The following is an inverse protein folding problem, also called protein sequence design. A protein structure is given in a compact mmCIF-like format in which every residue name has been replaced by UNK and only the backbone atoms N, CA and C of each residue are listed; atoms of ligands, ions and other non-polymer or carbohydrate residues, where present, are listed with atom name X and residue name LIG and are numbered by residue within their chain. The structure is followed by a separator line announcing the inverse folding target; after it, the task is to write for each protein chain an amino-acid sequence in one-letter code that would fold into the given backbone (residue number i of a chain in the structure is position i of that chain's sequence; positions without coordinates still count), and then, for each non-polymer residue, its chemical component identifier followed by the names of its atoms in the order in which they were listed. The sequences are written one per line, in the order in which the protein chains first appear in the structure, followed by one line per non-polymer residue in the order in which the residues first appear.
data_IF_674171285290
#
_entry.id   IF_674171285290
#
_cell.length_a   1.000
_cell.length_b   1.000
_cell.length_c   1.000
_cell.angle_alpha   90.00
_cell.angle_beta   90.00
_cell.angle_gamma   90.00
#
_symmetry.space_group_name_H-M   'P 1'
#
loop_
_entity.id
_entity.type
_entity.pdbx_description
1 polymer ?
#
# COMPACT_ATOMS: atom_id res chain seq x y z
N UNK A 1 14.59 5.34 8.91
CA UNK A 1 14.64 6.75 9.08
C UNK A 1 14.88 7.45 9.89
N UNK A 2 15.07 9.01 10.33
CA UNK A 2 15.09 9.26 11.53
C UNK A 2 13.87 10.45 11.09
N UNK A 3 13.16 11.52 11.73
CA UNK A 3 11.95 12.37 11.81
C UNK A 3 12.36 13.35 11.12
N UNK A 4 13.91 13.64 11.20
CA UNK A 4 14.62 15.09 10.70
C UNK A 4 14.69 14.25 8.90
N UNK A 5 15.46 13.42 8.89
CA UNK A 5 15.52 12.33 7.50
C UNK A 5 14.19 12.85 6.47
N UNK A 6 12.95 12.58 7.56
CA UNK A 6 11.46 12.49 6.69
C UNK A 6 11.24 13.52 6.40
N UNK A 7 11.48 14.68 7.68
CA UNK A 7 11.25 15.91 7.39
C UNK A 7 12.24 16.82 6.62
N UNK A 8 13.20 16.19 6.17
CA UNK A 8 14.37 17.17 5.40
C UNK A 8 13.70 16.51 4.24
N UNK A 9 13.62 15.15 3.72
CA UNK A 9 12.96 14.62 2.66
C UNK A 9 11.71 15.55 2.08
N UNK A 10 10.83 15.71 2.79
CA UNK A 10 9.60 16.47 2.71
C UNK A 10 9.74 17.88 2.78
N UNK A 11 10.65 18.32 3.03
CA UNK A 11 11.25 19.82 3.04
C UNK A 11 12.02 19.97 1.62
N UNK A 12 12.81 18.58 1.10
CA UNK A 12 12.98 19.01 -0.52
C UNK A 12 11.80 18.76 -1.33
N UNK A 13 11.12 17.99 -1.01
CA UNK A 13 9.72 17.67 -1.90
C UNK A 13 8.81 19.12 -1.81
N UNK A 14 8.75 19.98 -0.65
CA UNK A 14 8.10 20.98 -0.45
C UNK A 14 9.25 22.07 -1.71
N UNK A 15 10.28 22.30 -1.39
CA UNK A 15 11.30 22.98 -2.16
C UNK A 15 10.91 22.85 -3.51
N UNK A 16 11.21 21.69 -3.84
CA UNK A 16 10.99 20.92 -5.50
C UNK A 16 10.05 21.79 -5.90
N UNK A 17 9.07 21.65 -4.95
CA UNK A 17 7.42 22.17 -5.41
C UNK A 17 6.95 23.82 -5.34
N UNK A 18 7.95 24.30 -4.10
CA UNK A 18 7.44 25.56 -3.49
C UNK A 18 7.18 26.66 -4.32
N UNK A 19 7.61 26.41 -5.72
CA UNK A 19 7.65 27.43 -7.02
C UNK A 19 6.52 26.90 -7.74
N UNK A 20 6.14 25.79 -7.64
CA UNK A 20 5.25 25.23 -8.86
C UNK A 20 3.81 26.19 -8.92
N UNK A 21 3.68 26.84 -10.49
CA UNK A 21 2.41 27.83 -10.38
C UNK A 21 1.81 27.06 -11.73
N UNK A 22 0.02 27.05 -11.24
CA UNK A 22 -0.31 25.96 -12.05
C UNK A 22 -1.04 26.89 -13.44
N UNK A 23 -1.39 25.98 -14.35
CA UNK A 23 -2.38 26.94 -15.68
C UNK A 23 -3.91 26.54 -15.44
N UNK A 24 -4.69 27.92 -15.86
CA UNK A 24 -6.24 27.33 -15.77
C UNK A 24 -6.82 26.15 -15.34
N UNK A 25 -6.04 25.21 -15.98
CA UNK A 25 -6.63 23.84 -16.41
C UNK A 25 -5.70 22.67 -14.83
N UNK A 26 -5.60 23.08 -14.20
CA UNK A 26 -4.60 22.55 -13.25
C UNK A 26 -3.38 21.88 -13.66
N UNK A 27 -2.44 22.00 -14.52
CA UNK A 27 -1.84 21.72 -14.93
C UNK A 27 -0.43 22.51 -14.27
N UNK A 28 0.70 22.14 -14.19
CA UNK A 28 1.67 22.93 -13.71
C UNK A 28 2.64 23.76 -14.49
N UNK A 29 2.53 25.21 -14.23
CA UNK A 29 3.31 25.92 -14.86
C UNK A 29 4.73 25.87 -14.86
N UNK A 30 6.01 25.46 -16.06
CA UNK A 30 7.14 25.61 -15.62
C UNK A 30 7.90 27.00 -15.10
N UNK A 31 9.03 27.01 -14.18
CA UNK A 31 9.19 27.92 -13.70
C UNK A 31 10.40 28.22 -14.00
N UNK A 32 11.09 29.54 -14.99
CA UNK A 32 12.21 29.87 -15.69
C UNK A 32 12.75 29.80 -14.20
N UNK A 33 13.91 29.21 -13.85
CA UNK A 33 14.92 29.07 -12.92
C UNK A 33 15.43 30.79 -12.21
N UNK A 34 15.54 30.19 -11.19
CA UNK A 34 15.95 31.74 -10.50
C UNK A 34 17.37 32.08 -10.26
N UNK A 35 17.85 33.23 -10.58
CA UNK A 35 19.10 33.33 -10.61
C UNK A 35 19.30 33.76 -9.19
N UNK A 36 20.91 32.43 -8.55
CA UNK A 36 21.89 32.76 -7.94
C UNK A 36 22.29 34.43 -7.49
N UNK A 37 21.62 34.77 -6.65
CA UNK A 37 22.13 35.86 -5.67
C UNK A 37 22.91 35.12 -4.24
N UNK A 38 24.26 35.07 -4.57
CA UNK A 38 25.11 35.20 -3.28
C UNK A 38 25.08 36.72 -2.51
N UNK A 39 24.99 36.72 -1.58
CA UNK A 39 24.94 37.90 -0.41
C UNK A 39 25.61 37.32 0.68
N UNK A 40 26.92 37.01 0.92
CA UNK A 40 27.88 36.53 2.36
C UNK A 40 27.25 37.37 3.23
N UNK A 41 26.73 37.25 4.64
CA UNK A 41 26.89 38.27 6.05
C UNK A 41 27.98 37.26 6.40
N UNK A 42 28.74 37.86 6.57
CA UNK A 42 29.53 37.54 8.64
C UNK A 42 28.49 37.48 9.93
N UNK A 43 28.63 36.21 10.02
CA UNK A 43 27.94 36.15 11.28
C UNK A 43 29.39 35.91 12.24
N UNK A 44 29.20 36.26 13.33
CA UNK A 44 30.32 36.33 14.47
C UNK A 44 30.22 34.62 15.36
N UNK A 45 31.41 34.68 15.40
CA UNK A 45 31.29 32.76 16.17
C UNK A 45 31.43 32.87 17.48
N UNK A 46 30.16 32.34 18.64
CA UNK A 46 30.22 32.22 19.79
C UNK A 46 31.56 30.74 20.10
N UNK A 47 32.24 30.39 20.68
CA UNK A 47 32.49 28.87 20.92
C UNK A 47 31.41 27.68 21.51
N UNK A 48 31.06 27.06 21.11
CA UNK A 48 30.08 25.97 21.23
C UNK A 48 30.77 25.09 22.23
N UNK A 49 29.64 24.72 23.20
CA UNK A 49 30.37 23.47 24.26
C UNK A 49 30.43 22.45 23.13
N UNK A 50 31.05 21.94 23.45
CA UNK A 50 30.74 20.13 22.95
C UNK A 50 29.61 19.97 23.84
N UNK A 51 28.88 19.40 23.38
CA UNK A 51 27.70 18.67 23.83
C UNK A 51 28.23 16.89 23.58
N UNK A 52 28.13 15.97 24.68
CA UNK A 52 28.52 14.80 24.87
C UNK A 52 27.64 14.24 23.41
N UNK A 53 27.93 13.30 22.67
CA UNK A 53 27.24 12.35 21.84
C UNK A 53 25.60 11.89 22.41
N UNK A 54 24.80 12.18 22.35
CA UNK A 54 23.38 11.46 22.77
C UNK A 54 24.04 10.47 22.21
N UNK A 55 23.46 9.22 22.79
CA UNK A 55 23.59 7.87 22.21
C UNK A 55 22.68 7.69 21.72
N UNK A 56 22.88 7.27 19.80
CA UNK A 56 21.87 7.09 19.01
C UNK A 56 21.03 5.84 19.39
N UNK A 57 19.55 5.76 18.94
CA UNK A 57 18.49 4.76 19.20
C UNK A 57 18.95 3.73 17.82
N UNK A 58 19.09 2.43 18.87
CA UNK A 58 19.87 1.23 17.89
C UNK A 58 18.61 1.02 16.63
N UNK A 59 17.47 1.13 17.27
CA UNK A 59 16.26 1.30 15.23
C UNK A 59 16.75 2.12 14.54
N UNK A 60 17.48 3.31 14.86
CA UNK A 60 18.18 4.59 13.45
C UNK A 60 19.43 3.33 12.80
N UNK A 61 19.96 2.80 13.94
CA UNK A 61 21.29 2.44 13.14
C UNK A 61 20.73 0.67 12.32
N UNK A 62 19.67 0.05 12.65
CA UNK A 62 19.33 -1.02 12.01
C UNK A 62 18.44 0.04 10.59
N UNK A 63 17.39 0.86 10.74
CA UNK A 63 16.98 1.00 9.31
C UNK A 63 17.90 1.74 8.47
N UNK A 64 19.11 2.27 8.87
CA UNK A 64 20.12 2.97 7.85
C UNK A 64 20.99 1.43 7.81
N UNK A 65 20.79 0.68 8.18
CA UNK A 65 21.73 -0.92 7.90
C UNK A 65 21.00 -1.35 7.17
N UNK A 66 19.91 -1.46 7.08
CA UNK A 66 18.76 -2.37 5.90
C UNK A 66 18.53 -1.98 4.86
N UNK A 67 18.67 -0.46 4.96
CA UNK A 67 17.63 0.60 3.89
C UNK A 67 19.41 1.39 3.08
N UNK A 68 20.75 1.58 3.75
CA UNK A 68 21.51 1.83 3.00
C UNK A 68 21.05 3.66 3.42
N UNK A 69 21.78 4.62 3.49
CA UNK A 69 22.00 6.31 3.60
C UNK A 69 21.41 6.91 2.37
N UNK A 70 20.12 6.42 1.94
CA UNK A 70 19.43 6.90 1.01
C UNK A 70 18.54 7.61 1.44
N UNK A 71 17.69 8.83 0.17
CA UNK A 71 16.65 9.76 1.33
C UNK A 71 15.72 9.07 1.06
N UNK A 72 14.54 9.22 1.60
CA UNK A 72 12.99 8.69 1.25
C UNK A 72 12.26 8.48 0.04
N UNK A 73 13.30 9.84 -1.28
CA UNK A 73 12.55 9.60 -2.45
C UNK A 73 13.29 8.43 -3.51
N UNK A 74 14.35 8.28 -2.50
CA UNK A 74 14.91 6.89 -3.10
C UNK A 74 14.05 5.80 -3.48
N UNK A 75 13.35 5.45 -4.57
CA UNK A 75 12.58 4.25 -5.14
C UNK A 75 13.53 3.28 -5.25
N UNK A 76 13.41 1.95 -4.47
CA UNK A 76 13.96 0.46 -4.66
C UNK A 76 13.51 -0.17 -5.37
N UNK A 77 14.17 -1.51 -6.29
CA UNK A 77 14.21 -2.09 -6.75
C UNK A 77 13.87 -3.94 -6.30
N UNK A 78 14.94 -3.53 -5.00
CA UNK A 78 15.01 -5.29 -4.40
C UNK A 78 15.12 -4.90 -3.29
N UNK A 79 14.82 -6.05 -2.38
CA UNK A 79 14.82 -6.50 -1.23
C UNK A 79 16.74 -6.50 -0.88
N UNK A 80 16.87 -5.50 0.12
CA UNK A 80 18.34 -5.91 0.51
C UNK A 80 18.63 -7.40 1.90
N UNK A 81 19.54 -7.90 1.29
CA UNK A 81 19.70 -8.79 2.51
C UNK A 81 18.93 -10.24 2.40
N UNK A 82 18.02 -10.12 1.37
CA UNK A 82 17.36 -11.50 1.11
C UNK A 82 18.14 -12.41 0.38
N UNK A 83 17.56 -14.21 0.40
CA UNK A 83 18.07 -14.69 -0.24
C UNK A 83 18.25 -14.60 -1.70
N UNK A 84 18.72 -15.11 -2.38
CA UNK A 84 18.69 -15.30 -4.25
C UNK A 84 17.00 -15.87 -4.26
N UNK A 85 16.46 -15.15 -5.43
CA UNK A 85 15.54 -15.91 -6.32
C UNK A 85 15.44 -16.93 -7.11
N UNK A 86 16.76 -17.27 -7.51
CA UNK A 86 17.41 -18.17 -8.21
C UNK A 86 17.26 -19.20 -8.08
N UNK A 87 17.74 -19.43 -6.96
CA UNK A 87 18.62 -20.93 -5.93
C UNK A 87 16.61 -21.34 -5.85
N UNK A 88 16.52 -22.41 -6.63
CA UNK A 88 15.41 -23.64 -6.45
C UNK A 88 14.78 -23.73 -5.06
N UNK A 89 13.55 -24.17 -5.13
CA UNK A 89 13.12 -24.87 -3.99
C UNK A 89 12.21 -26.34 -4.20
N UNK A 90 12.46 -27.06 -3.22
CA UNK A 90 11.38 -27.93 -3.19
C UNK A 90 10.61 -27.75 -2.62
N UNK A 91 9.68 -28.29 -3.46
CA UNK A 91 7.79 -28.04 -2.06
C UNK A 91 7.86 -28.31 -0.60
N UNK A 92 8.79 -29.40 -0.18
CA UNK A 92 8.89 -29.87 1.17
C UNK A 92 9.30 -28.48 1.65
N UNK A 93 10.49 -28.01 1.77
CA UNK A 93 10.70 -26.73 2.17
C UNK A 93 9.82 -25.03 1.92
N UNK A 94 9.04 -25.68 1.38
CA UNK A 94 8.00 -24.42 1.49
C UNK A 94 7.66 -23.93 2.64
N UNK A 95 7.75 -22.85 3.03
CA UNK A 95 7.47 -22.16 4.69
C UNK A 95 7.10 -21.37 4.76
N UNK A 96 6.16 -20.80 5.80
CA UNK A 96 5.27 -19.12 5.24
C UNK A 96 5.48 -18.49 6.94
N UNK A 97 5.78 -17.26 6.97
CA UNK A 97 5.96 -16.42 7.96
C UNK A 97 4.51 -15.43 7.79
N UNK A 98 3.88 -15.24 8.67
CA UNK A 98 2.74 -14.37 8.42
C UNK A 98 3.45 -12.99 8.90
N UNK A 99 3.52 -11.78 8.49
CA UNK A 99 4.11 -10.66 8.32
C UNK A 99 2.83 -9.21 9.01
N UNK A 100 2.96 -8.71 9.63
CA UNK A 100 2.73 -7.24 10.09
C UNK A 100 3.17 -6.41 10.51
N UNK A 101 2.35 -5.48 10.50
CA UNK A 101 2.53 -4.17 11.15
C UNK A 101 1.57 -3.51 12.04
N UNK A 102 2.21 -2.98 13.38
CA UNK A 102 0.95 -1.79 13.79
C UNK A 102 1.24 -0.42 14.80
N UNK A 103 0.36 0.00 14.99
CA UNK A 103 0.24 1.40 16.17
C UNK A 103 -0.38 0.39 17.36
N UNK A 104 0.44 0.97 18.49
CA UNK A 104 0.39 0.30 20.02
C UNK A 104 -0.78 0.06 20.13
N UNK A 105 -2.13 0.87 20.02
CA UNK A 105 -3.34 1.15 20.34
C UNK A 105 -4.41 -0.07 19.37
N UNK A 106 -3.49 -0.77 18.41
CA UNK A 106 -4.04 -1.96 17.79
C UNK A 106 -3.56 -3.33 18.45
N UNK A 107 -2.58 -3.42 19.10
CA UNK A 107 -1.78 -4.86 19.70
C UNK A 107 -2.82 -5.55 20.21
N UNK A 108 -3.89 -5.32 21.00
CA UNK A 108 -4.85 -6.05 21.40
C UNK A 108 -5.17 -6.89 20.18
N UNK A 109 -5.02 -6.74 19.14
CA UNK A 109 -5.76 -7.65 17.83
C UNK A 109 -4.59 -8.87 17.53
N UNK A 110 -3.56 -8.70 17.93
CA UNK A 110 -2.26 -10.33 17.65
C UNK A 110 -2.46 -11.42 18.41
N UNK A 111 -3.01 -11.50 19.70
CA UNK A 111 -3.74 -13.05 20.50
C UNK A 111 -4.80 -13.22 19.13
N UNK A 112 -5.32 -12.58 18.42
CA UNK A 112 -6.52 -13.36 17.44
C UNK A 112 -5.88 -13.42 16.40
N UNK A 113 -4.80 -13.10 15.68
CA UNK A 113 -3.64 -13.63 14.85
C UNK A 113 -3.39 -14.96 15.08
N UNK A 114 -2.81 -14.80 16.11
CA UNK A 114 -1.30 -16.02 16.90
C UNK A 114 -2.68 -17.36 16.88
N UNK A 115 -4.11 -17.05 17.17
CA UNK A 115 -4.74 -18.11 17.84
C UNK A 115 -5.51 -18.47 16.14
N UNK A 116 -5.34 -17.56 14.74
CA UNK A 116 -5.82 -18.01 13.93
C UNK A 116 -4.51 -18.39 12.93
N UNK A 117 -3.31 -18.33 13.15
CA UNK A 117 -2.52 -18.70 12.44
C UNK A 117 -1.72 -19.45 12.53
N UNK A 118 -2.21 -19.93 14.28
CA UNK A 118 -1.43 -21.15 15.16
C UNK A 118 -0.04 -21.46 15.39
N UNK A 119 0.54 -21.62 15.94
CA UNK A 119 1.91 -22.37 16.29
C UNK A 119 2.82 -22.01 15.33
N UNK A 120 2.80 -21.12 14.39
CA UNK A 120 3.64 -21.19 13.18
C UNK A 120 4.26 -19.47 13.08
N UNK A 121 5.59 -19.34 12.55
CA UNK A 121 6.08 -18.00 12.14
C UNK A 121 5.14 -17.03 12.30
N UNK A 122 5.77 -15.78 12.59
CA UNK A 122 4.49 -14.83 12.61
C UNK A 122 6.55 -13.66 12.70
N UNK A 123 6.31 -12.77 12.32
CA UNK A 123 7.39 -11.51 12.16
C UNK A 123 5.81 -10.48 12.24
N UNK A 124 6.28 -9.34 12.82
CA UNK A 124 5.49 -8.04 13.81
C UNK A 124 6.34 -7.08 14.24
N UNK A 125 6.16 -5.57 13.44
CA UNK A 125 6.61 -4.68 14.16
C UNK A 125 5.37 -3.22 14.53
N UNK A 126 5.69 -2.71 15.64
CA UNK A 126 5.22 -2.47 16.27
C UNK A 126 5.88 -0.89 16.57
N UNK A 127 4.70 0.15 16.20
CA UNK A 127 4.90 1.44 16.59
C UNK A 127 4.17 1.49 17.56
N UNK A 128 5.72 1.91 19.34
CA UNK A 128 5.15 2.14 19.89
C UNK A 128 6.17 2.25 20.33
N UNK A 129 6.58 3.00 22.23
CA UNK A 129 7.79 3.61 22.61
C UNK A 129 8.02 2.70 24.12
N UNK A 130 7.24 1.33 23.88
CA UNK A 130 7.00 -0.16 24.69
C UNK A 130 8.50 -1.21 24.71
N UNK A 131 9.31 -1.42 25.23
CA UNK A 131 10.02 -2.61 24.88
C UNK A 131 9.55 -3.52 24.23
N UNK A 132 10.14 -4.39 23.20
CA UNK A 132 10.10 -5.63 22.65
C UNK A 132 9.73 -6.58 23.15
N UNK A 133 10.29 -7.06 24.33
CA UNK A 133 10.37 -8.02 25.45
C UNK A 133 9.06 -7.97 26.26
N UNK A 134 8.69 -7.13 26.78
CA UNK A 134 7.62 -6.74 27.40
C UNK A 134 6.53 -6.70 26.73
N UNK A 135 6.98 -6.44 25.46
CA UNK A 135 5.16 -6.35 24.66
C UNK A 135 5.22 -8.06 24.42
N UNK A 136 6.43 -9.00 23.72
CA UNK A 136 6.59 -10.34 23.51
C UNK A 136 5.80 -11.01 24.43
N UNK A 137 6.22 -10.67 25.90
CA UNK A 137 5.96 -11.42 26.89
C UNK A 137 4.05 -11.49 26.91
N UNK A 138 4.12 -10.16 27.43
CA UNK A 138 2.27 -9.87 27.42
C UNK A 138 1.61 -10.83 26.05
N UNK A 139 2.26 -11.01 24.79
CA UNK A 139 1.32 -11.54 23.84
C UNK A 139 1.43 -13.14 24.00
N UNK A 140 2.86 -13.54 24.69
CA UNK A 140 3.03 -15.23 25.02
C UNK A 140 1.78 -15.49 26.15
N UNK A 141 1.77 -14.82 27.14
CA UNK A 141 0.82 -14.75 28.18
C UNK A 141 -0.91 -14.78 28.16
N UNK A 142 -1.16 -14.10 26.53
CA UNK A 142 -2.49 -13.77 26.30
C UNK A 142 -2.13 -15.01 25.19
N UNK A 143 -1.47 -16.38 24.80
CA UNK A 143 -1.17 -17.44 23.98
C UNK A 143 -1.03 -17.24 22.62
N UNK A 144 -0.17 -16.60 22.49
CA UNK A 144 0.57 -16.38 20.70
C UNK A 144 1.98 -17.24 21.40
N UNK A 145 2.55 -17.68 20.29
CA UNK A 145 3.94 -18.81 20.93
C UNK A 145 4.84 -18.15 21.25
N UNK A 146 5.96 -18.56 22.07
CA UNK A 146 7.03 -18.07 22.35
C UNK A 146 8.24 -18.17 21.50
N UNK A 147 8.04 -19.36 20.82
CA UNK A 147 9.33 -19.70 19.66
C UNK A 147 8.80 -18.93 18.40
N UNK A 148 7.88 -18.85 17.93
CA UNK A 148 7.38 -18.64 16.82
C UNK A 148 7.21 -16.93 16.25
N UNK A 149 7.15 -16.16 17.36
CA UNK A 149 6.60 -14.94 17.46
C UNK A 149 7.71 -14.11 17.46
N UNK A 150 7.82 -13.49 16.50
CA UNK A 150 9.36 -12.21 16.25
C UNK A 150 8.27 -10.97 16.71
N UNK A 151 9.04 -10.32 17.71
CA UNK A 151 8.14 -9.19 17.75
C UNK A 151 9.83 -8.04 17.52
N UNK A 152 9.23 -6.45 17.03
CA UNK A 152 10.35 -5.50 17.29
C UNK A 152 9.21 -4.36 17.39
N UNK A 153 10.02 -3.56 18.02
CA UNK A 153 9.24 -2.04 18.14
C UNK A 153 10.41 -0.87 17.73
N UNK A 154 9.56 -0.02 16.99
CA UNK A 154 9.78 1.09 17.15
C UNK A 154 9.54 2.49 17.44
N UNK A 155 10.42 3.03 18.29
CA UNK A 155 9.89 4.15 18.88
C UNK A 155 9.72 5.35 18.22
N UNK A 156 7.83 5.42 18.71
CA UNK A 156 7.38 6.24 17.96
C UNK A 156 7.66 7.67 18.39
N UNK A 157 8.19 8.06 19.80
CA UNK A 157 8.60 8.95 20.31
C UNK A 157 10.20 9.79 19.45
N UNK A 158 10.66 8.96 19.19
CA UNK A 158 11.77 9.14 18.40
C UNK A 158 12.18 9.26 16.72
N UNK A 159 11.07 8.39 16.16
CA UNK A 159 10.58 8.63 15.08
C UNK A 159 10.12 10.02 14.73
N UNK A 160 8.51 9.79 15.00
CA UNK A 160 7.78 11.18 15.10
C UNK A 160 7.26 11.78 16.53
N UNK A 161 8.46 12.68 16.93
CA UNK A 161 7.81 13.21 17.87
C UNK A 161 6.68 14.05 18.18
N UNK A 162 6.62 14.73 17.31
CA UNK A 162 5.35 15.60 16.83
C UNK A 162 3.99 14.54 16.73
N UNK A 163 4.09 13.83 16.49
CA UNK A 163 2.35 12.64 16.40
C UNK A 163 1.87 12.60 15.01
N UNK A 164 2.73 13.55 13.75
CA UNK A 164 1.92 13.75 12.97
C UNK A 164 2.00 12.59 11.74
N UNK A 165 2.85 11.34 11.54
CA UNK A 165 3.53 10.80 10.55
C UNK A 165 3.26 9.38 11.25
N UNK A 166 3.03 8.19 10.15
CA UNK A 166 3.40 6.54 10.35
C UNK A 166 3.74 6.07 9.36
N UNK A 167 5.07 5.45 9.67
CA UNK A 167 6.30 5.05 8.86
C UNK A 167 5.72 3.39 8.33
N UNK A 168 4.24 3.74 7.59
CA UNK A 168 3.69 2.06 7.66
C UNK A 168 4.78 1.61 6.19
N UNK A 169 5.31 1.88 5.53
CA UNK A 169 6.18 0.98 4.56
C UNK A 169 7.75 0.86 4.74
N UNK A 170 8.30 1.85 6.19
CA UNK A 170 9.11 1.25 6.41
C UNK A 170 8.96 -0.10 8.02
N UNK A 171 7.74 0.11 8.47
CA UNK A 171 7.51 -1.16 9.32
C UNK A 171 7.04 -2.34 8.48
N UNK A 172 6.99 -2.09 7.51
CA UNK A 172 6.54 -3.36 6.83
C UNK A 172 8.10 -4.46 6.23
N UNK A 173 8.68 -3.22 5.95
CA UNK A 173 10.27 -4.03 5.37
C UNK A 173 10.60 -4.50 6.79
N UNK A 174 10.96 -3.79 7.92
CA UNK A 174 11.73 -3.99 8.47
C UNK A 174 10.78 -5.49 9.48
N UNK A 175 9.77 -5.59 9.37
CA UNK A 175 8.98 -7.36 9.52
C UNK A 175 9.08 -8.30 8.78
N UNK A 176 9.28 -7.81 6.79
CA UNK A 176 10.05 -8.31 6.04
C UNK A 176 11.34 -9.42 5.96
N UNK A 177 12.34 -8.23 6.89
CA UNK A 177 13.39 -8.37 7.26
C UNK A 177 13.81 -9.53 8.38
N UNK A 178 13.16 -10.01 9.06
CA UNK A 178 12.87 -11.03 10.14
C UNK A 178 11.92 -12.17 9.46
N UNK A 179 11.52 -12.51 8.30
CA UNK A 179 11.74 -13.66 7.58
C UNK A 179 12.23 -14.61 7.84
N UNK A 180 12.41 -15.97 8.28
CA UNK A 180 13.39 -16.96 7.85
C UNK A 180 12.69 -17.92 6.85
N UNK A 181 11.85 -18.10 7.05
CA UNK A 181 10.79 -18.87 6.02
C UNK A 181 10.88 -18.13 4.35
N UNK A 182 10.83 -19.59 3.39
CA UNK A 182 10.76 -19.21 1.98
C UNK A 182 9.89 -18.08 1.46
N UNK A 183 8.73 -18.29 2.10
CA UNK A 183 7.41 -17.41 1.28
C UNK A 183 7.37 -16.48 2.96
N UNK A 184 6.64 -15.23 2.57
CA UNK A 184 5.72 -14.38 3.86
C UNK A 184 4.33 -14.15 3.00
N UNK A 185 3.62 -14.26 4.25
CA UNK A 185 2.17 -14.06 4.22
C UNK A 185 2.13 -12.25 5.03
N UNK A 186 1.65 -11.02 3.64
CA UNK A 186 1.47 -10.26 4.42
C UNK A 186 -0.31 -9.37 4.58
N UNK A 187 -0.05 -9.00 5.72
CA UNK A 187 -1.31 -8.71 6.19
C UNK A 187 -1.27 -7.62 7.17
N UNK A 188 -1.97 -6.27 6.87
CA UNK A 188 -2.20 -5.48 7.77
C UNK A 188 -2.83 -5.95 9.05
N UNK A 189 -2.75 -5.66 10.49
CA UNK A 189 -2.96 -6.52 11.78
C UNK A 189 -4.64 -6.43 11.81
N UNK A 190 -5.25 -5.43 11.27
CA UNK A 190 -6.86 -4.72 11.32
C UNK A 190 -7.27 -6.49 10.14
N UNK A 191 -6.74 -6.66 9.28
CA UNK A 191 -7.24 -8.49 8.41
C UNK A 191 -6.86 -9.16 9.00
N UNK A 192 -7.64 -10.14 9.60
CA UNK A 192 -7.47 -11.50 10.39
C UNK A 192 -7.64 -12.69 9.17
N UNK A 193 -6.70 -13.52 9.41
CA UNK A 193 -6.69 -14.52 8.78
C UNK A 193 -7.84 -15.54 9.09
N UNK A 194 -8.51 -16.27 7.93
CA UNK A 194 -9.36 -17.30 7.98
C UNK A 194 -8.43 -18.64 8.99
N UNK A 195 -8.97 -19.30 9.83
CA UNK A 195 -7.80 -19.96 10.88
C UNK A 195 -7.92 -21.42 9.80
N UNK A 196 -8.16 -21.47 8.83
CA UNK A 196 -7.69 -22.63 7.25
C UNK A 196 -6.50 -22.20 6.54
N UNK A 197 -6.14 -20.89 6.71
CA UNK A 197 -5.02 -20.29 5.69
C UNK A 197 -4.01 -20.80 5.80
N UNK A 198 -3.30 -20.91 6.98
CA UNK A 198 -2.01 -21.62 7.07
C UNK A 198 -1.76 -23.07 6.62
N UNK A 199 -3.30 -24.43 7.08
CA UNK A 199 -3.20 -25.15 6.43
C UNK A 199 -2.88 -25.05 4.74
N UNK A 200 -4.00 -24.41 4.66
CA UNK A 200 -4.49 -24.45 2.81
C UNK A 200 -2.82 -24.02 2.24
N UNK A 201 -1.96 -23.14 2.77
CA UNK A 201 -0.72 -22.77 2.36
C UNK A 201 0.04 -24.03 2.30
N UNK A 202 -0.14 -25.05 3.32
CA UNK A 202 0.52 -26.15 3.68
C UNK A 202 -0.06 -27.57 2.60
N UNK A 203 -0.67 -27.31 2.00
CA UNK A 203 -1.28 -28.25 0.92
C UNK A 203 -0.09 -28.75 -0.25
N UNK A 204 0.45 -29.76 -0.16
CA UNK A 204 1.05 -30.60 -1.45
C UNK A 204 1.10 -29.23 -2.74
N UNK A 205 -0.05 -29.48 -3.17
CA UNK A 205 -0.54 -28.33 -4.16
C UNK A 205 -0.07 -27.27 -4.59
N UNK A 206 -0.34 -26.67 -3.39
CA UNK A 206 -0.36 -25.07 -3.44
C UNK A 206 1.29 -24.86 -3.20
N UNK A 207 2.16 -26.04 -2.18
CA UNK A 207 3.68 -25.93 -1.95
C UNK A 207 4.16 -26.01 -3.52
N UNK A 208 3.67 -26.65 -4.34
CA UNK A 208 4.41 -27.16 -5.01
C UNK A 208 4.07 -26.02 -6.24
N UNK A 209 3.35 -25.57 -6.60
CA UNK A 209 2.86 -24.08 -7.27
C UNK A 209 3.74 -22.86 -7.08
N UNK A 210 3.90 -22.80 -5.63
CA UNK A 210 4.66 -21.61 -5.30
C UNK A 210 6.03 -21.97 -5.19
N UNK A 211 6.43 -22.91 -5.22
CA UNK A 211 7.76 -23.32 -5.24
C UNK A 211 8.19 -23.83 -6.66
N UNK A 212 7.57 -23.98 -7.40
CA UNK A 212 7.83 -23.92 -9.17
C UNK A 212 7.73 -21.76 -10.01
N UNK A 213 7.28 -21.28 -8.82
CA UNK A 213 7.40 -20.05 -9.61
C UNK A 213 7.85 -18.70 -8.53
N UNK A 214 8.86 -18.75 -8.49
CA UNK A 214 9.53 -17.83 -7.56
C UNK A 214 8.65 -16.23 -7.91
N UNK A 215 8.10 -15.62 -9.06
CA UNK A 215 7.51 -14.54 -8.98
C UNK A 215 5.84 -14.96 -9.11
N UNK A 216 5.30 -16.08 -8.41
CA UNK A 216 3.85 -15.97 -8.03
C UNK A 216 3.64 -15.14 -6.92
N UNK A 217 2.89 -14.34 -7.02
CA UNK A 217 1.67 -13.48 -6.18
C UNK A 217 0.79 -14.04 -6.11
N UNK A 218 0.57 -14.44 -5.05
CA UNK A 218 -0.39 -15.64 -4.22
C UNK A 218 -1.76 -14.43 -3.75
N UNK A 219 -2.53 -14.32 -4.55
CA UNK A 219 -3.95 -13.37 -3.70
C UNK A 219 -4.81 -14.24 -2.78
N UNK A 220 -4.24 -13.60 -1.35
CA UNK A 220 -5.35 -13.70 -0.45
C UNK A 220 -6.71 -12.88 -0.40
N UNK A 221 -7.64 -13.27 -0.81
CA UNK A 221 -9.38 -12.48 -0.97
C UNK A 221 -9.44 -12.13 0.35
N UNK A 222 -10.03 -10.83 0.34
CA UNK A 222 -10.30 -10.05 1.10
C UNK A 222 -12.01 -9.57 1.63
N UNK A 223 -12.32 -9.79 2.61
CA UNK A 223 -13.41 -9.04 3.26
C UNK A 223 -13.62 -8.19 4.01
N UNK A 224 -15.11 -7.48 4.27
CA UNK A 224 -14.88 -6.75 5.53
C UNK A 224 -16.29 -7.29 5.94
N UNK A 225 -16.21 -6.96 7.67
CA UNK A 225 -17.36 -7.17 8.70
C UNK A 225 -18.47 -5.60 8.59
N UNK A 226 -19.29 -5.52 8.52
CA UNK A 226 -20.22 -4.56 9.14
C UNK A 226 -19.88 -3.75 10.58
N UNK A 227 -19.93 -3.01 10.91
CA UNK A 227 -19.70 -2.71 12.53
C UNK A 227 -20.97 -2.55 12.97
N UNK A 228 -20.80 -3.20 13.78
CA UNK A 228 -22.37 -3.47 14.87
C UNK A 228 -22.77 -2.58 15.92
N UNK A 229 -22.12 -1.80 16.24
CA UNK A 229 -21.87 -0.60 17.30
C UNK A 229 -21.94 0.28 16.34
N UNK A 230 -23.16 1.91 16.82
CA UNK A 230 -23.08 3.18 15.96
C UNK A 230 -22.07 3.79 16.71
N UNK A 231 -21.68 4.03 17.75
CA UNK A 231 -21.44 5.32 18.57
C UNK A 231 -20.40 4.95 19.02
N UNK A 232 -19.68 3.75 19.40
CA UNK A 232 -18.83 4.02 20.43
C UNK A 232 -16.89 3.46 19.92
N UNK A 233 -16.11 4.16 20.46
CA UNK A 233 -14.73 4.19 19.99
C UNK A 233 -14.53 2.39 20.43
N UNK A 234 -14.64 2.06 21.19
CA UNK A 234 -14.43 0.49 21.82
C UNK A 234 -15.57 -0.50 21.28
N UNK A 235 -15.92 -1.36 20.15
CA UNK A 235 -16.78 -2.24 20.46
C UNK A 235 -16.18 -3.58 19.87
N UNK A 236 -15.23 -3.51 20.54
CA UNK A 236 -14.24 -5.04 21.07
C UNK A 236 -15.60 -6.81 21.20
N UNK A 237 -16.45 -6.33 22.26
CA UNK A 237 -17.01 -7.32 23.04
C UNK A 237 -18.42 -7.40 21.89
N UNK A 238 -18.98 -6.67 21.12
CA UNK A 238 -19.61 -6.44 19.67
C UNK A 238 -19.54 -7.02 18.52
N UNK A 239 -17.85 -6.97 18.49
CA UNK A 239 -17.55 -7.28 16.67
C UNK A 239 -16.81 -9.20 16.76
N UNK A 240 -16.04 -8.69 18.23
CA UNK A 240 -15.08 -9.91 17.94
C UNK A 240 -16.46 -11.39 17.71
N UNK A 241 -16.93 -11.89 18.55
CA UNK A 241 -17.72 -12.68 18.65
C UNK A 241 -18.11 -13.28 17.18
N UNK A 242 -18.81 -12.03 16.34
CA UNK A 242 -18.73 -12.57 15.12
C UNK A 242 -17.75 -12.80 13.73
N UNK A 243 -16.75 -12.60 14.11
CA UNK A 243 -15.60 -12.67 13.21
C UNK A 243 -15.27 -14.30 12.47
N UNK A 244 -15.46 -13.88 11.58
CA UNK A 244 -16.11 -14.99 10.46
C UNK A 244 -14.26 -15.89 10.50
N UNK A 245 -14.37 -16.80 10.96
CA UNK A 245 -12.84 -17.57 10.87
C UNK A 245 -13.10 -18.85 9.87
N UNK A 246 -14.61 -19.55 9.25
CA UNK A 246 -14.25 -20.42 7.96
C UNK A 246 -15.03 -20.14 6.93
N UNK A 247 -14.73 -20.14 5.68
CA UNK A 247 -15.85 -19.55 4.42
C UNK A 247 -17.13 -19.76 4.54
N UNK A 248 -17.57 -20.81 5.52
CA UNK A 248 -19.23 -21.08 5.19
C UNK A 248 -19.67 -20.20 6.00
N UNK A 249 -19.08 -19.78 7.81
CA UNK A 249 -19.56 -18.50 8.37
C UNK A 249 -19.67 -17.75 7.40
N UNK A 250 -18.14 -17.31 6.26
CA UNK A 250 -18.22 -15.90 5.92
C UNK A 250 -19.05 -15.67 5.10
N UNK A 251 -19.73 -16.86 4.46
CA UNK A 251 -20.55 -17.17 3.31
C UNK A 251 -22.04 -16.47 3.90
N UNK A 252 -22.27 -17.12 5.03
CA UNK A 252 -23.62 -17.00 5.27
C UNK A 252 -24.01 -15.37 5.96
N UNK A 253 -22.48 -14.92 6.57
CA UNK A 253 -22.76 -13.49 7.14
C UNK A 253 -22.75 -12.12 6.09
N UNK A 254 -22.15 -12.97 4.78
CA UNK A 254 -22.72 -12.46 3.49
C UNK A 254 -24.00 -12.36 2.86
N UNK A 255 -24.52 -13.69 3.09
CA UNK A 255 -25.95 -13.53 2.49
C UNK A 255 -27.01 -12.50 3.70
N UNK A 256 -26.05 -12.43 4.92
CA UNK A 256 -27.54 -11.92 6.10
C UNK A 256 -27.48 -10.13 5.69
N UNK A 257 -26.13 -10.08 4.64
CA UNK A 257 -25.87 -8.15 4.65
C UNK A 257 -24.84 -8.15 5.51
N UNK A 258 -24.00 -8.62 6.33
CA UNK A 258 -23.54 -8.43 7.53
C UNK A 258 -21.92 -8.46 7.13
N UNK A 259 -21.16 -8.92 6.19
CA UNK A 259 -19.97 -8.93 5.84
C UNK A 259 -19.89 -8.00 4.10
N UNK A 260 -19.22 -7.77 3.54
CA UNK A 260 -19.12 -7.66 2.45
C UNK A 260 -17.91 -7.91 1.71
N UNK A 261 -17.70 -7.73 0.47
CA UNK A 261 -15.96 -7.76 -0.34
C UNK A 261 -15.82 -6.52 0.57
N UNK A 262 -14.30 -6.43 0.34
CA UNK A 262 -13.71 -5.38 1.43
C UNK A 262 -13.91 -4.33 0.20
N UNK A 263 -14.24 -3.33 0.63
CA UNK A 263 -14.34 -1.73 0.27
C UNK A 263 -15.00 -2.05 -1.14
N UNK A 264 -16.10 -2.26 -0.89
CA UNK A 264 -16.99 -2.12 -2.10
C UNK A 264 -17.29 -1.44 -2.93
N UNK A 265 -16.78 0.15 -2.50
CA UNK A 265 -17.33 1.14 -3.17
C UNK A 265 -16.08 1.70 -4.01
N UNK A 266 -14.39 0.92 -3.84
CA UNK A 266 -13.51 1.47 -4.68
C UNK A 266 -13.05 -0.23 -5.84
N UNK A 267 -13.76 -0.15 -6.32
CA UNK A 267 -13.70 -1.00 -7.33
C UNK A 267 -12.24 -1.03 -7.87
N UNK A 268 -11.34 0.17 -7.93
CA UNK A 268 -10.29 -0.20 -8.51
C UNK A 268 -8.73 -0.78 -7.80
N UNK A 269 -9.53 -0.38 -6.11
CA UNK A 269 -8.37 -1.13 -4.71
C UNK A 269 -8.41 -2.85 -4.90
N UNK A 270 -9.46 -3.23 -5.26
CA UNK A 270 -10.20 -4.79 -4.80
C UNK A 270 -10.72 -5.85 -6.38
N UNK A 271 -11.07 -4.72 -7.42
CA UNK A 271 -11.75 -5.05 -8.53
C UNK A 271 -11.56 -6.63 -9.47
N UNK A 272 -10.15 -5.96 -9.02
CA UNK A 272 -9.18 -7.42 -10.03
C UNK A 272 -9.33 -8.80 -9.48
N UNK A 273 -9.83 -8.59 -7.66
CA UNK A 273 -10.03 -10.46 -7.27
C UNK A 273 -11.40 -10.89 -7.20
N UNK A 274 -11.37 -12.20 -8.19
CA UNK A 274 -12.28 -12.72 -8.57
C UNK A 274 -13.35 -13.02 -7.32
N UNK A 275 -14.00 -12.07 -6.33
CA UNK A 275 -14.99 -12.70 -5.73
C UNK A 275 -16.18 -14.03 -5.61
N UNK A 276 -16.51 -13.47 -6.72
CA UNK A 276 -18.07 -14.25 -7.38
C UNK A 276 -17.17 -16.17 -7.31
N UNK A 277 -16.05 -15.98 -8.39
CA UNK A 277 -15.49 -17.37 -8.47
C UNK A 277 -14.78 -17.80 -7.38
N UNK A 278 -14.00 -17.15 -6.04
CA UNK A 278 -13.67 -17.61 -5.27
C UNK A 278 -14.85 -18.25 -4.19
N UNK A 279 -16.44 -17.93 -4.37
CA UNK A 279 -17.11 -18.56 -3.52
C UNK A 279 -17.27 -20.04 -3.88
N UNK A 280 -17.19 -20.98 -4.85
CA UNK A 280 -17.03 -21.65 -5.82
C UNK A 280 -15.63 -22.55 -5.46
N UNK A 281 -14.72 -21.68 -5.66
CA UNK A 281 -13.63 -22.25 -5.67
C UNK A 281 -12.93 -22.83 -5.11
N UNK A 282 -12.88 -24.16 -4.93
CA UNK A 282 -12.03 -25.64 -4.38
C UNK A 282 -10.77 -24.96 -3.46
N UNK A 283 -10.87 -25.81 -2.79
CA UNK A 283 -9.41 -25.76 -1.39
C UNK A 283 -8.41 -26.15 -1.85
N UNK A 284 -7.15 -24.94 -1.65
CA UNK A 284 -6.17 -25.15 -2.16
C UNK A 284 -6.34 -24.80 -3.65
N UNK A 285 -6.94 -24.40 -4.63
CA UNK A 285 -6.96 -24.86 -6.19
C UNK A 285 -6.10 -22.95 -6.09
N UNK A 286 -5.50 -22.57 -7.79
CA UNK A 286 -5.61 -21.32 -7.60
C UNK A 286 -6.30 -20.87 -8.98
N UNK A 287 -6.81 -19.47 -9.36
CA UNK A 287 -7.50 -18.90 -10.29
C UNK A 287 -5.84 -17.94 -10.95
N UNK A 288 -5.30 -17.98 -11.96
CA UNK A 288 -4.74 -16.98 -12.52
C UNK A 288 -5.75 -15.56 -13.04
N UNK A 289 -5.17 -14.51 -12.53
CA UNK A 289 -6.07 -13.65 -12.67
C UNK A 289 -5.20 -13.24 -14.17
N UNK A 290 -6.43 -13.08 -15.08
CA UNK A 290 -6.11 -12.71 -16.59
C UNK A 290 -5.32 -11.58 -16.58
N UNK A 291 -5.97 -10.35 -16.13
CA UNK A 291 -5.90 -8.64 -16.57
C UNK A 291 -5.98 -8.50 -15.02
N UNK A 292 -5.18 -6.91 -14.64
CA UNK A 292 -5.39 -6.22 -13.91
C UNK A 292 -6.66 -5.06 -14.62
N UNK A 293 -7.49 -4.53 -13.41
CA UNK A 293 -8.52 -3.34 -13.77
C UNK A 293 -8.34 -2.50 -13.53
N UNK A 294 -7.00 -1.92 -12.68
CA UNK A 294 -6.84 -0.51 -12.15
C UNK A 294 -5.74 -0.34 -11.73
N UNK A 295 -4.99 0.28 -11.87
CA UNK A 295 -3.43 0.56 -11.33
C UNK A 295 -3.79 0.87 -9.59
N UNK A 296 -4.75 1.03 -9.10
CA UNK A 296 -4.87 1.12 -7.92
C UNK A 296 -5.33 -0.55 -7.51
N UNK A 297 -4.95 -1.52 -7.94
CA UNK A 297 -5.01 -2.30 -6.87
C UNK A 297 -4.42 -2.55 -5.98
N UNK A 298 -4.65 -2.90 -4.95
CA UNK A 298 -4.17 -3.40 -3.24
C UNK A 298 -4.32 -5.02 -2.88
N UNK A 299 -3.95 -6.07 -3.56
CA UNK A 299 -3.87 -7.22 -2.79
C UNK A 299 -3.21 -7.39 -1.22
N UNK A 300 -3.77 -8.50 -0.78
CA UNK A 300 -2.63 -9.21 0.09
C UNK A 300 -2.40 -10.27 -0.38
N UNK A 301 -0.82 -10.43 -0.31
CA UNK A 301 -0.17 -11.75 -1.02
C UNK A 301 0.67 -12.50 -0.02
N UNK A 302 0.57 -13.92 -0.26
CA UNK A 302 1.67 -14.78 -0.12
C UNK A 302 2.34 -14.96 -1.59
N UNK A 303 3.56 -14.72 -1.03
CA UNK A 303 4.56 -14.30 -2.01
C UNK A 303 5.88 -14.94 -1.05
N UNK A 304 7.10 -15.59 -2.24
CA UNK A 304 8.19 -15.95 -2.17
C UNK A 304 9.45 -14.82 -0.98
N UNK A 305 9.56 -14.62 -0.55
CA UNK A 305 10.74 -13.70 0.31
C UNK A 305 12.22 -14.09 -0.25
N UNK A 306 12.76 -13.51 -1.60
CA UNK A 306 14.13 -13.51 -2.00
C UNK A 306 14.63 -11.92 -2.79
N UNK A 307 15.76 -11.53 -2.77
CA UNK A 307 16.26 -10.37 -3.37
C UNK A 307 15.72 -9.59 -4.57
N UNK A 308 14.87 -10.22 -4.95
CA UNK A 308 14.25 -9.31 -6.32
C UNK A 308 12.81 -8.68 -5.94
N UNK A 309 12.24 -9.70 -4.97
CA UNK A 309 10.92 -9.16 -4.64
C UNK A 309 11.19 -7.64 -4.11
N UNK A 310 10.67 -6.50 -5.05
CA UNK A 310 10.37 -5.43 -4.52
C UNK A 310 9.93 -5.08 -2.67
N UNK A 311 10.86 -4.21 -2.55
CA UNK A 311 10.09 -3.68 -0.91
C UNK A 311 9.22 -2.22 -1.24
N UNK A 312 8.61 -2.43 -0.37
CA UNK A 312 7.33 -1.11 0.22
C UNK A 312 8.30 0.07 0.13
N UNK A 313 8.04 1.19 -0.83
CA UNK A 313 8.74 2.43 -1.15
C UNK A 313 8.62 2.87 0.01
N UNK A 314 9.35 3.83 0.82
CA UNK A 314 8.95 4.18 2.39
C UNK A 314 8.69 5.56 2.37
N UNK A 315 9.09 6.16 0.82
CA UNK A 315 8.75 7.68 0.78
C UNK A 315 7.04 7.67 1.21
N UNK A 316 6.45 6.74 0.89
CA UNK A 316 5.10 6.90 1.09
C UNK A 316 4.87 6.44 2.40
N UNK A 317 4.48 7.51 3.17
CA UNK A 317 3.74 6.87 4.51
C UNK A 317 2.40 7.35 5.27
N UNK A 318 2.13 6.66 6.40
CA UNK A 318 0.73 6.89 6.67
C UNK A 318 -0.62 6.38 5.67
N UNK A 319 -1.40 7.47 5.20
CA UNK A 319 -2.36 6.29 4.66
C UNK A 319 -2.49 6.86 3.11
N UNK A 320 -2.62 6.26 1.91
CA UNK A 320 -2.88 6.37 0.53
C UNK A 320 -1.20 5.71 -0.18
N UNK A 321 -2.08 5.22 -1.19
CA UNK A 321 -0.90 4.64 -2.59
C UNK A 321 0.35 3.79 -2.13
N UNK A 322 0.56 3.45 -0.92
CA UNK A 322 1.55 2.73 -0.33
C UNK A 322 0.99 0.77 -1.14
N UNK A 323 0.62 0.74 -0.90
CA UNK A 323 -0.07 -0.85 -1.18
C UNK A 323 -0.38 -1.21 -2.77
N UNK A 324 -1.37 -0.13 -3.44
CA UNK A 324 -1.07 0.50 -5.00
C UNK A 324 0.56 0.53 -6.05
N UNK A 325 1.10 1.11 -5.53
CA UNK A 325 2.75 1.13 -6.19
C UNK A 325 3.52 0.06 -5.60
N UNK A 326 3.42 -1.10 -4.69
CA UNK A 326 3.86 -2.00 -4.66
C UNK A 326 3.32 -2.99 -5.46
N UNK A 327 2.00 -3.18 -5.48
CA UNK A 327 1.23 -4.00 -6.44
C UNK A 327 1.63 -3.68 -8.04
N UNK A 328 2.16 -2.29 -8.41
CA UNK A 328 2.36 -1.56 -10.04
C UNK A 328 3.38 -2.12 -10.17
N UNK A 329 4.31 -2.19 -8.92
CA UNK A 329 5.73 -2.88 -9.14
C UNK A 329 6.12 -4.00 -9.23
N UNK A 330 5.18 -4.73 -8.51
CA UNK A 330 5.27 -6.48 -8.79
C UNK A 330 5.06 -7.00 -10.31
N UNK A 331 3.54 -6.19 -10.69
CA UNK A 331 3.27 -6.79 -11.69
C UNK A 331 4.21 -5.94 -13.18
N UNK A 332 4.47 -4.82 -13.05
CA UNK A 332 5.66 -4.68 -13.83
C UNK A 332 7.23 -5.44 -13.69
N UNK A 333 7.48 -6.06 -12.76
CA UNK A 333 8.51 -6.78 -12.20
C UNK A 333 8.39 -8.34 -12.91
N UNK A 334 7.36 -8.62 -13.52
CA UNK A 334 7.04 -10.12 -14.07
C UNK A 334 5.96 -11.08 -13.24
N UNK A 335 5.70 -10.47 -12.11
CA UNK A 335 5.01 -11.33 -11.18
C UNK A 335 3.52 -11.92 -11.84
N UNK A 336 3.25 -13.30 -11.60
CA UNK A 336 1.46 -13.76 -11.64
C UNK A 336 1.28 -13.43 -10.37
N UNK A 337 -0.60 -12.87 -10.76
CA UNK A 337 -0.93 -12.70 -9.74
C UNK A 337 -1.86 -13.85 -9.90
N UNK A 338 -2.18 -14.70 -8.59
CA UNK A 338 -3.08 -16.10 -8.93
C UNK A 338 -3.85 -16.08 -7.15
N UNK A 339 -5.30 -16.32 -7.65
CA UNK A 339 -5.81 -16.27 -6.29
C UNK A 339 -6.49 -17.76 -5.89
N UNK A 340 -5.83 -17.79 -4.49
CA UNK A 340 -6.03 -18.79 -3.33
C UNK A 340 -7.55 -19.29 -3.20
N UNK A 341 -8.16 -20.48 -3.48
CA UNK A 341 -9.49 -21.15 -2.98
C UNK A 341 -9.51 -21.26 -1.50
N UNK A 342 -10.34 -21.20 -1.22
CA UNK A 342 -10.80 -21.37 0.70
C UNK A 342 -10.80 -20.31 1.08
N UNK A 343 -9.01 -20.03 1.59
CA UNK A 343 -8.41 -18.97 2.37
C UNK A 343 -8.82 -17.45 1.73
N UNK A 344 -9.08 -16.98 2.92
CA UNK A 344 -9.21 -15.50 2.93
C UNK A 344 -8.74 -14.64 3.94
N UNK A 345 -8.97 -12.82 3.84
CA UNK A 345 -8.60 -12.22 5.26
C UNK A 345 -9.98 -11.25 5.51
N UNK A 346 -10.12 -10.96 6.70
CA UNK A 346 -11.48 -10.07 7.02
C UNK A 346 -11.02 -9.12 7.83
N UNK A 347 -11.41 -7.77 7.12
CA UNK A 347 -10.90 -6.81 8.08
C UNK A 347 -12.22 -6.27 9.30
N UNK A 348 -11.30 -6.29 10.45
CA UNK A 348 -12.07 -6.17 11.49
C UNK A 348 -12.62 -4.47 11.52
N UNK A 349 -13.68 -4.31 11.64
CA UNK A 349 -14.66 -2.89 11.88
C UNK A 349 -14.43 -2.38 12.89
N UNK A 350 -13.32 -1.05 12.10
CA UNK A 350 -13.15 0.37 13.14
C UNK A 350 -13.25 1.53 12.66
N UNK A 351 -13.09 2.72 13.78
CA UNK A 351 -12.92 3.57 13.05
C UNK A 351 -12.23 4.56 12.30
N UNK A 352 -11.49 5.10 11.82
CA UNK A 352 -10.92 5.72 10.68
C UNK A 352 -9.22 6.07 11.84
N UNK A 353 -8.69 5.80 10.94
CA UNK A 353 -7.48 6.34 11.31
C UNK A 353 -7.13 7.62 11.02
N UNK A 354 -5.98 7.66 12.42
CA UNK A 354 -5.58 9.15 12.44
C UNK A 354 -4.69 9.48 10.90
N UNK A 355 -4.48 9.12 10.22
CA UNK A 355 -3.90 9.14 9.05
C UNK A 355 -4.76 8.84 7.84
N UNK A 356 -5.87 8.32 7.68
CA UNK A 356 -6.79 8.75 6.93
C UNK A 356 -7.65 9.45 7.66
N UNK A 357 -8.05 10.45 8.32
CA UNK A 357 -8.38 11.35 8.87
C UNK A 357 -7.61 12.30 8.13
N UNK A 358 -6.65 12.17 8.06
CA UNK A 358 -5.54 13.46 7.29
C UNK A 358 -5.67 13.65 6.38
N UNK A 359 -5.64 12.38 5.55
CA UNK A 359 -5.80 12.16 3.95
C UNK A 359 -7.08 12.61 3.51
N UNK A 360 -8.67 12.60 4.23
CA UNK A 360 -9.52 13.14 3.94
C UNK A 360 -9.71 14.50 4.27
N UNK A 361 -8.73 15.35 4.69
CA UNK A 361 -8.79 16.29 4.93
C UNK A 361 -8.59 17.44 3.60
N UNK A 362 -10.01 17.81 3.48
CA UNK A 362 -10.05 18.76 2.15
C UNK A 362 -9.93 20.33 2.29
N UNK A 363 -9.06 21.06 1.09
CA UNK A 363 -9.21 22.23 1.22
C UNK A 363 -10.63 23.14 1.32
N UNK A 364 -10.73 24.33 2.53
CA UNK A 364 -12.00 25.08 2.49
C UNK A 364 -12.84 25.39 1.60
N UNK A 365 -12.33 25.47 0.23
CA UNK A 365 -12.95 25.72 -0.95
C UNK A 365 -13.43 24.24 -1.71
N UNK A 366 -13.14 23.75 -1.55
CA UNK A 366 -13.47 22.20 -2.09
C UNK A 366 -14.54 21.39 -1.24
N UNK A 367 -14.38 22.20 0.15
CA UNK A 367 -15.98 21.29 0.55
C UNK A 367 -17.44 21.74 0.07
N UNK A 368 -17.30 22.91 -0.47
CA UNK A 368 -18.15 23.30 -0.82
C UNK A 368 -19.28 22.36 -2.27
N UNK A 369 -18.37 22.12 -2.51
CA UNK A 369 -18.01 21.75 -4.19
C UNK A 369 -18.26 19.46 -4.31
N UNK A 370 -19.44 19.24 -4.57
CA UNK A 370 -19.75 18.23 -4.95
C UNK A 370 -18.52 17.14 -5.65
N UNK A 371 -18.11 15.76 -4.65
CA UNK A 371 -17.02 14.97 -4.31
C UNK A 371 -16.79 14.48 -6.42
N UNK A 372 -16.92 14.92 -7.14
CA UNK A 372 -16.79 14.61 -8.47
C UNK A 372 -16.27 15.42 -9.55
N UNK A 373 -16.22 16.74 -8.50
CA UNK A 373 -14.99 17.77 -9.52
C UNK A 373 -13.76 18.40 -8.93
N UNK A 374 -13.28 17.83 -8.70
CA UNK A 374 -12.12 18.23 -7.85
C UNK A 374 -11.24 18.76 -9.27
N UNK A 375 -11.45 18.86 -10.22
CA UNK A 375 -10.32 19.16 -11.51
C UNK A 375 -11.01 20.75 -11.30
N UNK A 376 -12.04 20.90 -11.52
CA UNK A 376 -12.97 22.08 -11.83
C UNK A 376 -12.76 22.71 -10.79
N UNK A 377 -12.58 22.97 -9.53
CA UNK A 377 -12.28 23.93 -8.35
C UNK A 377 -10.89 24.84 -8.67
N UNK A 378 -9.51 23.66 -9.33
CA UNK A 378 -8.32 24.57 -9.13
C UNK A 378 -8.80 25.67 -10.54
N UNK A 379 -10.10 25.59 -11.36
CA UNK A 379 -9.79 26.76 -12.30
C UNK A 379 -10.26 27.76 -12.12
N UNK A 380 -11.49 28.12 -10.81
CA UNK A 380 -12.31 28.69 -10.38
C UNK A 380 -11.90 29.97 -9.42
N UNK A 381 -10.45 29.79 -9.16
CA UNK A 381 -9.51 30.30 -7.40
C UNK A 381 -8.45 31.58 -8.53
N UNK A 382 -9.03 32.86 -8.96
CA UNK A 382 -8.80 33.89 -9.06
C UNK A 382 -8.12 34.67 -8.23
N UNK A 383 -8.05 34.18 -6.73
CA UNK A 383 -8.23 35.22 -6.13
C UNK A 383 -7.29 34.47 -4.67
N UNK A 384 -7.64 33.51 -4.01
CA UNK A 384 -6.43 32.56 -3.30
C UNK A 384 -5.56 31.30 -3.69
N UNK A 385 -4.47 31.98 -3.03
CA UNK A 385 -3.32 30.88 -3.02
C UNK A 385 -3.54 29.92 -2.13
N UNK A 386 -4.24 28.76 -2.68
CA UNK A 386 -4.17 27.72 -1.83
C UNK A 386 -2.83 26.82 -1.74
N UNK A 387 -1.96 26.79 -0.63
CA UNK A 387 -0.46 26.22 -0.95
C UNK A 387 -1.20 24.38 -0.50
N UNK A 388 -1.38 23.54 -1.79
CA UNK A 388 -2.24 22.58 -1.91
C UNK A 388 -0.99 21.52 -1.53
N UNK A 389 0.22 21.83 -0.83
CA UNK A 389 1.32 20.76 -0.47
C UNK A 389 1.25 20.96 0.90
N UNK A 390 0.38 22.11 1.34
CA UNK A 390 0.25 22.13 2.85
C UNK A 390 -0.58 20.52 3.39
N UNK A 391 -1.08 19.94 2.37
CA UNK A 391 -2.25 18.97 2.38
C UNK A 391 -1.25 17.63 2.06
N UNK A 392 -1.68 16.50 3.10
CA UNK A 392 -0.81 15.02 2.80
C UNK A 392 -1.15 14.42 1.21
N UNK A 393 -2.30 14.68 1.47
CA UNK A 393 -2.28 14.00 0.17
C UNK A 393 -2.17 14.21 -1.06
N UNK A 394 -1.40 15.65 -1.30
CA UNK A 394 -0.97 16.48 -2.36
C UNK A 394 0.34 16.37 -2.60
N UNK A 395 0.90 15.86 -1.43
CA UNK A 395 2.24 15.33 -1.45
C UNK A 395 2.67 13.78 -2.01
N UNK A 396 1.65 13.53 -1.40
CA UNK A 396 1.70 11.97 -1.65
C UNK A 396 1.38 11.37 -3.07
N UNK A 397 0.79 12.07 -3.51
CA UNK A 397 -0.11 12.74 -5.44
C UNK A 397 1.85 13.22 -5.92
N UNK A 398 2.38 13.97 -5.83
CA UNK A 398 3.47 14.43 -6.27
C UNK A 398 4.81 13.70 -6.21
N UNK A 399 4.73 12.72 -5.17
CA UNK A 399 6.01 11.22 -4.68
C UNK A 399 5.56 10.44 -5.43
N UNK A 400 3.91 9.88 -6.07
CA UNK A 400 3.56 9.21 -6.60
C UNK A 400 3.50 9.58 -8.36
N UNK A 401 3.50 11.00 -8.81
CA UNK A 401 4.27 11.27 -10.23
C UNK A 401 5.47 10.86 -10.40
N UNK A 402 6.42 11.64 -9.09
CA UNK A 402 7.67 10.97 -9.19
C UNK A 402 8.13 9.55 -9.48
N UNK A 403 7.76 8.40 -8.88
CA UNK A 403 7.73 7.47 -8.65
C UNK A 403 6.87 6.45 -10.18
N UNK A 404 6.22 6.81 -10.83
CA UNK A 404 5.90 6.21 -12.31
C UNK A 404 7.16 6.61 -13.25
N UNK A 405 7.68 7.64 -12.99
CA UNK A 405 8.36 8.31 -13.86
C UNK A 405 9.71 7.44 -13.66
N UNK A 406 9.93 7.23 -12.20
CA UNK A 406 11.19 6.08 -12.01
C UNK A 406 10.83 4.88 -11.89
N UNK A 407 9.70 4.32 -12.29
CA UNK A 407 9.02 2.94 -12.34
C UNK A 407 9.32 2.46 -13.70
N UNK A 408 8.97 3.33 -14.71
CA UNK A 408 9.07 3.19 -16.11
C UNK A 408 10.45 3.31 -16.55
N UNK A 409 11.48 3.85 -15.76
CA UNK A 409 13.08 4.45 -16.24
C UNK A 409 13.77 2.60 -15.43
N UNK A 410 13.10 2.69 -14.57
CA UNK A 410 14.28 1.36 -13.73
C UNK A 410 13.74 0.19 -13.69
N UNK A 411 12.53 -0.24 -13.82
CA UNK A 411 11.49 -1.02 -13.80
C UNK A 411 11.09 -1.32 -15.65
N UNK A 412 12.31 -2.50 -15.83
CA UNK A 412 12.44 -2.96 -16.92
C UNK A 412 10.42 -3.94 -17.20
N UNK A 413 9.89 -3.31 -18.08
CA UNK A 413 8.66 -4.19 -18.48
C UNK A 413 8.25 -5.77 -18.55
N UNK A 414 8.06 -6.80 -17.53
CA UNK A 414 7.99 -7.90 -17.68
C UNK A 414 6.29 -8.25 -17.30
N UNK A 415 5.57 -7.84 -17.79
CA UNK A 415 3.96 -7.83 -17.29
C UNK A 415 3.78 -9.12 -17.84
N UNK A 416 3.48 -10.13 -16.62
CA UNK A 416 2.63 -11.47 -17.56
C UNK A 416 0.92 -11.42 -17.29
N UNK A 417 0.59 -10.23 -16.32
CA UNK A 417 -0.44 -9.87 -16.14
C UNK A 417 -0.95 -8.50 -16.51
N UNK A 418 -1.68 -8.20 -18.10
CA UNK A 418 -1.74 -7.04 -18.45
C UNK A 418 -2.80 -6.26 -17.69
N UNK A 419 -3.04 -5.01 -18.30
CA UNK A 419 -4.57 -4.20 -17.83
C UNK A 419 -5.08 -4.99 -18.81
N UNK A 420 -6.47 -4.91 -17.82
CA UNK A 420 -7.85 -5.53 -18.92
C UNK A 420 -7.94 -4.39 -19.75
N UNK A 421 -8.93 -4.35 -20.86
CA UNK A 421 -9.08 -3.57 -21.82
C UNK A 421 -10.08 -2.75 -21.95
N UNK A 422 -11.04 -3.07 -20.43
CA UNK A 422 -11.93 -2.18 -19.51
C UNK A 422 -10.85 -1.54 -18.44
N UNK A 423 -10.17 -1.52 -18.33
CA UNK A 423 -9.21 -1.22 -17.25
C UNK A 423 -9.51 0.64 -16.81
N UNK A 424 -9.52 0.69 -15.46
CA UNK A 424 -9.86 2.23 -15.20
C UNK A 424 -8.23 2.28 -15.12
N UNK A 425 -7.24 3.15 -16.69
CA UNK A 425 -6.00 3.65 -16.29
C UNK A 425 -5.76 4.51 -15.42
N UNK A 426 -6.56 5.70 -15.85
CA UNK A 426 -6.38 7.03 -15.31
C UNK A 426 -6.89 7.31 -14.05
N UNK A 427 -7.65 6.24 -13.38
CA UNK A 427 -8.65 6.33 -12.79
C UNK A 427 -8.04 6.86 -11.03
N UNK A 428 -6.60 7.05 -11.02
CA UNK A 428 -5.93 7.40 -10.22
C UNK A 428 -5.96 8.89 -9.89
N UNK A 429 -7.54 9.38 -9.28
CA UNK A 429 -7.32 10.68 -8.75
C UNK A 429 -6.30 11.51 -8.19
N UNK A 430 -5.48 12.63 -9.01
CA UNK A 430 -4.81 13.39 -8.06
C UNK A 430 -5.02 14.74 -7.81
N UNK A 431 -4.62 15.37 -7.08
CA UNK A 431 -4.78 16.72 -6.73
C UNK A 431 -3.87 17.62 -7.31
N UNK A 432 -2.70 17.33 -7.67
CA UNK A 432 -1.70 17.53 -8.88
C UNK A 432 -1.29 17.06 -10.05
N UNK A 433 -1.39 17.48 -11.14
CA UNK A 433 -1.36 17.43 -12.40
C UNK A 433 0.21 17.33 -13.15
N UNK A 434 0.99 16.48 -13.60
CA UNK A 434 2.35 17.54 -14.57
C UNK A 434 1.87 17.87 -15.78
N UNK A 435 2.32 19.27 -16.23
CA UNK A 435 1.77 19.19 -17.64
C UNK A 435 2.95 18.71 -18.73
N UNK A 436 2.47 17.90 -19.60
CA UNK A 436 2.81 17.23 -20.33
C UNK A 436 3.56 18.12 -21.66
N UNK A 437 2.77 19.78 -21.73
CA UNK A 437 3.47 20.21 -23.03
C UNK A 437 5.22 20.10 -23.55
N UNK A 438 5.48 19.13 -23.39
CA UNK A 438 6.67 18.78 -24.05
C UNK A 438 6.87 17.64 -25.25
N UNK A 439 5.46 16.47 -25.15
CA UNK A 439 5.06 15.65 -25.97
C UNK A 439 4.05 15.82 -27.60
N UNK A 440 3.85 17.36 -27.24
CA UNK A 440 2.53 17.45 -28.84
C UNK A 440 3.34 18.56 -29.87
N UNK A 441 4.64 17.92 -29.62
CA UNK A 441 5.48 19.10 -31.11
C UNK A 441 5.87 18.04 -32.58
N UNK A 442 5.35 16.93 -32.12
CA UNK A 442 5.81 16.05 -33.53
C UNK A 442 4.46 15.19 -33.99
N UNK A 443 3.34 15.22 -34.39
CA UNK A 443 2.75 14.98 -35.44
C UNK A 443 1.57 15.66 -35.58
N UNK A 444 1.51 16.87 -36.36
CA UNK A 444 0.42 17.46 -37.43
C UNK A 444 1.18 18.13 -38.27
N UNK A 445 1.01 17.17 -39.32
CA UNK A 445 1.32 17.03 -40.66
C UNK A 445 1.23 15.90 -41.79
N UNK A 446 -0.25 15.62 -41.82
CA UNK A 446 -0.97 15.00 -43.42
C UNK A 446 -2.33 15.70 -43.46
N UNK A 447 -3.08 16.86 -43.65
CA UNK A 447 -4.22 17.23 -44.80
C UNK A 447 -4.28 15.60 -45.65
N UNK A 448 -5.06 15.09 -45.55
CA UNK A 448 -6.32 14.84 -46.73
C UNK A 448 -8.05 14.54 -46.75
N UNK A 449 -8.59 15.57 -47.35
CA UNK A 449 -9.98 15.20 -47.40
C UNK A 449 -10.21 14.00 -48.05
N UNK A 450 -11.19 13.33 -47.67
CA UNK A 450 -12.31 13.27 -48.65
C UNK A 450 -13.68 12.78 -47.98
N UNK A 451 -14.47 13.80 -49.35
CA UNK A 451 -15.60 13.36 -48.85
C UNK A 451 -16.53 12.20 -49.06
N UNK A 452 -18.04 11.97 -48.72
CA UNK A 452 -18.99 10.33 -48.82
C UNK A 452 -19.91 10.46 -47.84
N UNK A 453 -21.10 11.00 -47.53
CA UNK A 453 -22.28 10.31 -47.64
C UNK A 453 -22.73 9.07 -47.55
N UNK A 454 -22.95 8.27 -46.32
CA UNK A 454 -24.37 7.31 -46.31
C UNK A 454 -25.18 7.34 -44.94
N UNK A 455 -26.32 7.93 -45.07
CA UNK A 455 -27.15 7.25 -43.67
C UNK A 455 -27.77 6.07 -43.85
N UNK A 456 -27.70 4.98 -42.92
CA UNK A 456 -28.84 4.22 -43.03
C UNK A 456 -28.90 3.95 -41.70
N UNK A 457 -30.62 4.55 -41.25
CA UNK A 457 -31.48 4.04 -40.39
C UNK A 457 -31.34 2.21 -40.40
N UNK A 458 -31.90 1.41 -39.48
CA UNK A 458 -32.81 0.67 -39.14
C UNK A 458 -32.70 0.26 -37.73
N UNK A 459 -33.84 0.71 -36.93
CA UNK A 459 -34.81 -0.39 -36.03
C UNK A 459 -34.35 -1.46 -34.72
N UNK A 460 -35.32 -1.00 -33.81
CA UNK A 460 -35.44 -1.31 -32.61
C UNK A 460 -36.14 -2.74 -32.99
N UNK A 461 -35.49 -4.10 -32.10
CA UNK A 461 -36.28 -5.09 -31.57
C UNK A 461 -35.77 -5.69 -30.49
N UNK A 462 -37.14 -5.91 -29.11
CA UNK A 462 -36.81 -6.77 -28.49
C UNK A 462 -36.65 -8.17 -28.24
N UNK A 463 -36.41 -8.68 -27.35
CA UNK A 463 -36.37 -10.30 -27.31
C UNK A 463 -35.68 -10.50 -26.15
N UNK A 464 -36.77 -10.35 -25.22
CA UNK A 464 -36.76 -11.51 -23.58
C UNK A 464 -36.63 -12.70 -24.49
N UNK A 465 -35.60 -13.35 -23.20
CA UNK A 465 -35.98 -14.80 -22.43
C UNK A 465 -34.62 -15.82 -22.61
N UNK A 466 -34.53 -16.42 -21.20
CA UNK A 466 -33.92 -16.93 -20.02
C UNK A 466 -32.98 -17.17 -19.35
#
# INVERSE_FOLDING_TARGET
MSAEQQSAAMQQLSEKWKNVRFNKDGTIKTVRGAKDSNKKKKEKKQPKKEEEPKPQPIASIFELSLLGNTSPSDFRLTTPNAPSCSEPIDADDVSFTLVSQLSQDRIWMLPYHCKRWGDNPMSVVIFTDEDAAVVKDKLVSEGCSEEHLTIQTVSKTRYDPQGTDYPVNVLRNLAFSKVKTTHLVYADVDFWPSESLHSILNIQSVKERMASDAKLATVVPVFQMNRRCRAYKDCRDDNIPFMPKRKDELIQLIKKREASTFDPTNEGGHGSTRYIKWRDQEEGSFLDLPCIRSNRYEPYLAIRYCSELPPFQEGFSGYGKNKMTWAMQLRRSGYQFSQLGEAFLVHYPHLDSKSRLEWNKKPKELQKVDSTLVVDVLESDKGNNIDLLSYKRARVDALFLDYKDWLHDNVKDKERVPMCDNALNDDVRLWIHRDNSEDESEDNESEDNDDGSDAVEVNEELGAQE
#
